data_IF_806188203715
#
_entry.id   IF_806188203715
#
_cell.length_a   1.000
_cell.length_b   1.000
_cell.length_c   1.000
_cell.angle_alpha   90.00
_cell.angle_beta   90.00
_cell.angle_gamma   90.00
#
_symmetry.space_group_name_H-M   'P 1'
#
loop_
_entity.id
_entity.type
_entity.pdbx_description
1 polymer ?
#
# COMPACT_ATOMS: atom_id res chain seq x y z
N UNK A 1 -20.32 -10.29 18.55
CA UNK A 1 -18.68 -9.95 17.88
C UNK A 1 -18.81 -11.04 17.20
N UNK A 2 -18.29 -10.85 15.84
CA UNK A 2 -18.15 -11.85 15.04
C UNK A 2 -16.68 -12.54 14.65
N UNK A 3 -15.98 -11.31 15.21
CA UNK A 3 -14.20 -11.36 15.27
C UNK A 3 -13.74 -10.43 15.72
N UNK A 4 -12.29 -10.66 16.31
CA UNK A 4 -11.52 -10.20 17.21
C UNK A 4 -10.54 -8.99 16.26
N UNK A 5 -10.57 -7.52 16.61
CA UNK A 5 -9.28 -6.90 15.70
C UNK A 5 -8.21 -7.39 16.19
N UNK A 6 -7.18 -7.72 14.72
CA UNK A 6 -5.57 -7.71 15.02
C UNK A 6 -4.43 -7.17 14.82
N UNK A 7 -5.13 -6.42 13.70
CA UNK A 7 -4.29 -5.52 13.00
C UNK A 7 -4.37 -4.50 12.27
N UNK A 8 -4.12 -3.20 11.80
CA UNK A 8 -5.05 -2.33 10.19
C UNK A 8 -3.37 -2.43 9.66
N UNK A 9 -3.32 -2.31 8.64
CA UNK A 9 -2.49 -2.42 7.65
C UNK A 9 -3.02 -1.25 6.30
N UNK A 10 -2.07 -0.52 5.80
CA UNK A 10 -2.10 0.26 4.73
C UNK A 10 -0.75 -0.07 4.13
N UNK A 11 -0.62 0.35 2.66
CA UNK A 11 0.55 0.51 1.96
C UNK A 11 0.92 1.72 1.81
N UNK A 12 2.52 2.24 0.97
CA UNK A 12 3.04 3.78 0.88
C UNK A 12 4.40 3.28 -0.10
N UNK A 13 4.81 4.28 -0.20
CA UNK A 13 6.39 4.32 -0.63
C UNK A 13 7.61 3.96 -0.25
N UNK A 14 8.38 2.73 -0.58
CA UNK A 14 10.14 3.24 -0.25
C UNK A 14 10.55 3.59 -1.94
N UNK A 15 11.60 4.33 -1.73
CA UNK A 15 12.20 4.81 -2.71
C UNK A 15 13.79 5.29 -2.29
N UNK A 16 14.54 5.03 -3.20
CA UNK A 16 16.30 5.38 -3.53
C UNK A 16 16.50 6.57 -3.12
N UNK A 17 16.93 6.99 -1.88
CA UNK A 17 17.18 8.18 -1.58
C UNK A 17 18.62 8.91 -2.46
N UNK A 18 19.33 8.12 -3.20
CA UNK A 18 20.54 8.50 -3.72
C UNK A 18 20.14 8.56 -5.68
N UNK A 19 18.74 8.14 -5.55
CA UNK A 19 17.85 9.06 -6.18
C UNK A 19 16.75 9.61 -6.79
N UNK A 20 16.49 9.76 -5.60
CA UNK A 20 15.49 10.99 -5.56
C UNK A 20 15.39 11.35 -4.09
N UNK A 21 15.33 12.82 -4.21
CA UNK A 21 15.25 13.84 -3.14
C UNK A 21 13.69 13.47 -2.62
N UNK A 22 13.45 14.43 -1.23
CA UNK A 22 11.94 14.26 -0.77
C UNK A 22 11.23 15.27 -1.64
N UNK A 23 11.29 16.34 -2.20
CA UNK A 23 10.68 16.52 -2.79
C UNK A 23 10.47 16.08 -4.53
N UNK A 24 11.26 15.15 -5.08
CA UNK A 24 11.08 14.51 -6.10
C UNK A 24 9.91 13.52 -5.97
N UNK A 25 9.61 13.24 -5.20
CA UNK A 25 8.12 11.74 -4.83
C UNK A 25 7.44 12.39 -4.20
N UNK A 26 7.23 13.43 -4.47
CA UNK A 26 5.69 14.19 -4.22
C UNK A 26 4.85 13.76 -5.66
N UNK A 27 5.46 13.82 -6.45
CA UNK A 27 4.91 13.82 -7.71
C UNK A 27 5.30 12.76 -8.39
N UNK A 28 4.40 11.68 -9.05
CA UNK A 28 4.82 10.26 -10.00
C UNK A 28 5.31 10.79 -10.95
N UNK A 29 4.74 11.77 -11.84
CA UNK A 29 5.09 12.32 -13.14
C UNK A 29 7.08 12.63 -13.19
N UNK A 30 7.12 13.27 -11.96
CA UNK A 30 8.60 13.47 -11.45
C UNK A 30 9.54 12.63 -11.21
N UNK A 31 8.74 11.14 -10.40
CA UNK A 31 9.33 10.24 -10.19
C UNK A 31 9.55 9.48 -11.65
N UNK A 32 8.70 9.34 -12.11
CA UNK A 32 9.39 8.72 -13.48
C UNK A 32 10.08 9.56 -14.20
N UNK A 33 10.85 10.57 -14.59
CA UNK A 33 11.27 11.55 -14.86
C UNK A 33 13.07 11.23 -14.65
N UNK A 34 12.61 11.51 -12.87
CA UNK A 34 13.91 11.02 -12.25
C UNK A 34 14.76 9.56 -12.00
N UNK A 35 13.54 8.82 -12.34
CA UNK A 35 14.31 7.18 -12.42
C UNK A 35 14.79 6.91 -13.36
N UNK A 36 14.26 7.86 -14.69
CA UNK A 36 15.01 7.42 -16.13
C UNK A 36 15.53 8.00 -16.32
N UNK A 37 16.47 8.98 -15.88
CA UNK A 37 17.92 10.08 -15.80
C UNK A 37 18.95 9.10 -15.37
N UNK A 38 18.15 8.60 -14.28
CA UNK A 38 19.37 7.27 -13.30
C UNK A 38 19.52 6.14 -14.13
N UNK A 39 18.67 5.71 -15.27
CA UNK A 39 18.47 5.04 -15.78
C UNK A 39 17.85 3.25 -15.20
N UNK A 40 16.90 3.73 -14.65
CA UNK A 40 16.48 2.87 -12.96
C UNK A 40 14.96 2.82 -13.36
N UNK A 41 13.94 2.44 -12.91
CA UNK A 41 12.44 2.58 -13.03
C UNK A 41 11.24 2.64 -11.69
N UNK A 42 10.72 3.29 -11.49
CA UNK A 42 9.64 3.47 -10.56
C UNK A 42 8.54 2.20 -10.71
N UNK A 43 8.99 1.41 -9.75
CA UNK A 43 7.94 -0.08 -10.08
C UNK A 43 6.35 0.11 -8.87
N UNK A 44 5.43 -0.25 -10.24
CA UNK A 44 4.22 -0.30 -9.13
C UNK A 44 3.15 -1.77 -9.83
N UNK A 45 2.20 -2.31 -8.81
CA UNK A 45 1.53 -3.52 -8.83
C UNK A 45 -0.11 -3.26 -9.43
N UNK A 46 0.29 -3.08 -10.96
CA UNK A 46 -0.68 -2.75 -11.59
C UNK A 46 -2.32 -3.27 -11.71
N UNK A 47 -1.74 -5.01 -11.84
CA UNK A 47 -2.50 -6.13 -11.33
C UNK A 47 -3.38 -6.41 -10.58
N UNK A 48 -3.18 -5.71 -9.28
CA UNK A 48 -3.65 -5.96 -7.80
C UNK A 48 -4.54 -4.66 -7.84
N UNK A 49 -5.92 -5.32 -7.19
CA UNK A 49 -6.66 -4.42 -7.44
C UNK A 49 -6.92 -3.54 -5.98
N UNK A 50 -5.77 -4.15 -4.69
CA UNK A 50 -5.41 -3.05 -3.59
C UNK A 50 -4.08 -2.02 -3.39
N UNK A 51 -4.34 -2.16 -4.94
CA UNK A 51 -3.02 -1.29 -5.59
C UNK A 51 -3.30 -0.64 -6.54
N UNK A 52 -3.42 -0.49 -7.56
CA UNK A 52 -4.43 -0.02 -9.07
C UNK A 52 -5.35 1.32 -8.33
N UNK A 53 -6.52 1.30 -7.61
CA UNK A 53 -7.31 1.90 -6.52
C UNK A 53 -7.16 3.22 -6.59
N UNK A 54 -6.16 3.16 -6.29
CA UNK A 54 -5.20 4.63 -5.68
C UNK A 54 -4.69 6.05 -6.94
N UNK A 55 -4.94 5.60 -8.50
CA UNK A 55 -5.12 5.94 -9.63
C UNK A 55 -6.30 6.48 -9.74
N UNK A 56 -7.40 5.68 -9.50
CA UNK A 56 -9.01 6.04 -9.84
C UNK A 56 -9.25 6.90 -9.07
N UNK A 57 -8.82 6.42 -7.35
CA UNK A 57 -9.12 7.82 -6.43
C UNK A 57 -8.51 8.86 -6.65
N UNK A 58 -7.28 9.14 -7.16
CA UNK A 58 -6.62 10.52 -7.50
C UNK A 58 -7.55 11.10 -8.57
N UNK A 59 -8.14 10.36 -9.47
CA UNK A 59 -8.55 10.96 -10.36
C UNK A 59 -10.35 11.46 -10.04
N UNK A 60 -11.03 11.09 -8.39
CA UNK A 60 -12.17 11.52 -7.80
C UNK A 60 -12.94 10.17 -8.03
N UNK A 61 -12.62 8.95 -8.50
CA UNK A 61 -13.25 7.83 -8.57
C UNK A 61 -13.75 7.53 -7.05
N UNK A 62 -14.30 6.79 -6.16
CA UNK A 62 -14.85 6.78 -4.56
C UNK A 62 -15.60 5.14 -4.59
N UNK A 63 -14.70 4.91 -3.14
CA UNK A 63 -15.78 3.42 -3.06
C UNK A 63 -16.30 4.52 -1.54
N UNK A 64 -17.49 4.05 -1.62
CA UNK A 64 -18.24 4.27 -0.25
C UNK A 64 -18.00 5.97 0.14
N UNK A 65 -18.30 6.50 -0.78
CA UNK A 65 -18.13 8.00 -0.69
C UNK A 65 -16.60 8.54 -0.18
N UNK A 66 -17.01 8.70 0.84
CA UNK A 66 -15.41 8.86 1.59
C UNK A 66 -14.94 8.36 2.39
N UNK A 67 -15.30 6.66 2.56
CA UNK A 67 -14.64 5.56 2.32
C UNK A 67 -15.59 4.94 3.72
N UNK A 68 -16.35 5.84 4.08
CA UNK A 68 -17.33 5.36 5.14
C UNK A 68 -18.87 5.25 5.13
N UNK A 69 -19.48 6.16 4.09
CA UNK A 69 -21.06 5.61 3.60
C UNK A 69 -20.79 4.67 2.42
N UNK A 70 -21.73 3.52 3.34
CA UNK A 70 -21.81 2.23 2.23
C UNK A 70 -22.93 2.30 1.78
N UNK A 71 -23.74 3.48 1.41
CA UNK A 71 -25.25 3.43 0.72
C UNK A 71 -24.44 4.41 -0.55
N UNK A 72 -23.37 5.25 -0.15
CA UNK A 72 -22.94 5.44 -1.65
C UNK A 72 -22.22 4.64 -2.54
N UNK A 73 -22.02 3.36 -2.16
CA UNK A 73 -21.76 2.39 -2.99
C UNK A 73 -20.43 2.54 -3.50
N UNK A 74 -20.26 2.03 -4.96
CA UNK A 74 -18.86 2.24 -5.78
C UNK A 74 -18.90 3.18 -7.06
N UNK A 75 -17.96 3.77 -7.18
CA UNK A 75 -18.15 4.77 -8.46
C UNK A 75 -16.92 5.00 -8.78
N UNK A 76 -16.35 3.93 -9.82
CA UNK A 76 -15.66 3.87 -10.37
C UNK A 76 -15.81 3.78 -11.69
N UNK A 77 -16.65 4.15 -12.26
CA UNK A 77 -17.04 4.37 -13.94
C UNK A 77 -17.66 5.93 -14.55
N UNK A 78 -17.69 6.19 -15.68
CA UNK A 78 -17.60 6.73 -16.69
C UNK A 78 -16.04 7.47 -16.98
N UNK A 79 -16.22 9.07 -17.59
CA UNK A 79 -15.29 9.70 -18.34
C UNK A 79 -13.96 9.48 -17.27
N UNK A 80 -14.27 9.92 -15.85
CA UNK A 80 -13.11 10.16 -14.85
C UNK A 80 -12.55 9.00 -14.74
N UNK A 81 -12.88 7.78 -14.95
CA UNK A 81 -12.49 6.20 -14.77
C UNK A 81 -11.81 6.13 -15.86
N UNK A 82 -12.45 5.99 -17.42
CA UNK A 82 -12.20 6.07 -18.60
C UNK A 82 -10.66 6.45 -18.89
N UNK A 83 -10.45 8.01 -18.44
CA UNK A 83 -9.19 8.44 -18.09
C UNK A 83 -8.28 8.37 -17.61
N UNK A 84 -8.36 7.87 -16.35
CA UNK A 84 -7.47 6.80 -15.20
C UNK A 84 -7.13 5.23 -16.37
N UNK A 85 -7.93 4.36 -17.31
CA UNK A 85 -7.46 3.52 -17.87
C UNK A 85 -6.52 3.75 -19.12
N UNK A 86 -6.80 4.78 -19.58
CA UNK A 86 -6.09 5.76 -20.71
C UNK A 86 -4.62 6.04 -19.99
N UNK A 87 -4.59 6.79 -19.21
CA UNK A 87 -3.40 6.88 -18.10
C UNK A 87 -2.80 5.63 -17.98
N UNK A 88 -3.08 4.38 -17.32
CA UNK A 88 -2.41 3.35 -17.29
C UNK A 88 -1.96 2.43 -17.88
N UNK A 89 -2.70 2.28 -19.64
CA UNK A 89 -1.54 1.55 -20.55
C UNK A 89 -0.85 2.31 -21.06
N UNK A 90 -0.85 4.11 -21.42
CA UNK A 90 0.31 5.02 -21.29
C UNK A 90 1.59 4.77 -20.80
N UNK A 91 1.38 4.07 -18.90
CA UNK A 91 2.12 4.37 -17.78
C UNK A 91 3.05 2.90 -18.21
N UNK A 92 2.25 1.54 -18.27
CA UNK A 92 2.45 0.68 -18.61
C UNK A 92 3.41 0.49 -20.13
N UNK A 93 3.30 1.15 -20.57
CA UNK A 93 4.24 1.34 -21.64
C UNK A 93 5.71 2.26 -21.65
N UNK A 94 5.39 2.90 -20.54
CA UNK A 94 6.48 3.67 -20.02
C UNK A 94 7.78 3.21 -20.25
N UNK A 95 8.68 3.77 -20.69
CA UNK A 95 10.80 2.73 -20.28
C UNK A 95 10.82 3.58 -19.25
N UNK A 96 10.20 3.84 -18.25
CA UNK A 96 10.83 3.96 -16.81
C UNK A 96 9.96 3.81 -15.84
N UNK A 97 9.04 2.66 -16.45
CA UNK A 97 8.04 1.99 -15.56
C UNK A 97 8.09 0.42 -15.44
N UNK A 98 8.02 0.14 -14.24
CA UNK A 98 7.58 -1.58 -14.26
C UNK A 98 6.79 -1.94 -13.92
N UNK A 99 5.61 -2.79 -14.22
CA UNK A 99 4.42 -3.43 -14.40
C UNK A 99 4.98 -4.34 -13.30
N UNK A 100 5.07 -4.49 -11.61
CA UNK A 100 5.54 -5.32 -10.77
C UNK A 100 3.90 -6.38 -10.60
N UNK A 101 3.79 -7.65 -11.47
CA UNK A 101 3.29 -9.07 -11.39
C UNK A 101 3.74 -9.72 -10.57
N UNK A 102 4.76 -10.27 -10.41
CA UNK A 102 5.58 -11.74 -9.94
C UNK A 102 6.72 -10.53 -8.54
N UNK A 103 6.60 -9.53 -7.57
CA UNK A 103 7.86 -9.34 -7.17
C UNK A 103 8.72 -8.61 -8.06
N UNK A 104 9.30 -8.80 -9.52
CA UNK A 104 10.36 -7.67 -9.88
C UNK A 104 10.68 -6.82 -9.16
N UNK A 105 9.81 -5.94 -8.79
CA UNK A 105 10.25 -4.51 -8.29
C UNK A 105 11.03 -4.77 -7.16
N UNK A 106 10.52 -5.23 -5.83
CA UNK A 106 11.35 -5.76 -4.74
C UNK A 106 12.55 -5.99 -5.10
N UNK A 107 12.44 -7.00 -6.01
CA UNK A 107 13.66 -7.69 -6.40
C UNK A 107 15.00 -7.20 -7.06
N UNK A 108 14.40 -5.85 -8.08
CA UNK A 108 15.42 -4.85 -9.08
C UNK A 108 15.57 -3.43 -8.26
N UNK A 109 14.80 -3.85 -6.82
CA UNK A 109 15.54 -2.06 -5.84
C UNK A 109 16.53 -1.98 -5.32
N UNK A 110 17.03 -0.82 -5.61
CA UNK A 110 18.49 -0.63 -5.48
C UNK A 110 19.51 -0.45 -6.41
N UNK A 111 18.91 -1.37 -7.73
CA UNK A 111 19.44 -1.88 -8.68
C UNK A 111 19.38 -1.33 -10.40
N UNK A 112 18.13 -1.83 -10.97
CA UNK A 112 17.41 -1.27 -11.79
C UNK A 112 15.71 -0.65 -11.68
N UNK A 113 15.37 -0.65 -10.35
CA UNK A 113 14.08 0.13 -9.48
C UNK A 113 14.46 0.72 -8.80
N UNK A 114 14.18 1.83 -8.81
CA UNK A 114 14.56 3.16 -7.65
C UNK A 114 13.43 3.70 -6.53
N UNK A 115 12.13 2.71 -7.07
CA UNK A 115 10.97 2.96 -6.08
C UNK A 115 9.94 1.90 -6.44
N UNK A 116 9.20 1.28 -4.76
CA UNK A 116 8.33 0.52 -4.82
C UNK A 116 7.01 0.60 -4.27
N UNK A 117 6.07 0.39 -3.96
CA UNK A 117 4.78 0.65 -3.62
C UNK A 117 4.51 -0.59 -2.63
N UNK A 118 4.56 -0.63 -1.29
CA UNK A 118 4.03 -1.80 -0.47
C UNK A 118 4.02 -1.35 1.04
N UNK A 119 4.08 -2.23 2.04
CA UNK A 119 3.64 -2.19 3.28
C UNK A 119 4.91 -2.57 4.23
N UNK A 120 4.89 -2.55 5.67
CA UNK A 120 5.55 -3.10 6.35
C UNK A 120 5.98 -4.09 6.55
N UNK A 121 5.09 -5.07 5.62
CA UNK A 121 5.64 -6.46 5.08
C UNK A 121 7.03 -6.55 4.59
N UNK A 122 7.61 -5.25 4.10
CA UNK A 122 8.53 -5.11 3.32
C UNK A 122 9.68 -4.46 3.50
N UNK A 123 9.55 -3.97 4.59
CA UNK A 123 10.67 -3.32 5.46
C UNK A 123 11.67 -3.75 5.41
N UNK A 124 11.91 -4.91 6.25
CA UNK A 124 13.31 -5.72 6.28
C UNK A 124 14.32 -5.55 5.12
N UNK A 125 13.29 -6.36 4.11
CA UNK A 125 14.06 -6.77 2.42
C UNK A 125 13.91 -5.46 1.53
N UNK A 126 13.41 -4.24 2.18
CA UNK A 126 14.04 -3.05 1.49
C UNK A 126 14.97 -2.37 2.11
N UNK A 127 15.37 -2.33 3.61
CA UNK A 127 16.42 -1.97 4.46
C UNK A 127 17.42 -2.79 4.31
N UNK A 128 17.72 -4.22 4.00
CA UNK A 128 18.60 -5.11 3.16
C UNK A 128 19.11 -4.44 1.49
N UNK A 129 18.24 -4.06 0.85
CA UNK A 129 18.40 -3.95 -0.27
C UNK A 129 19.25 -2.09 -0.53
N UNK A 130 18.87 -1.29 0.27
CA UNK A 130 18.88 0.23 0.55
C UNK A 130 19.86 0.54 1.31
N UNK A 131 19.96 -0.33 2.66
CA UNK A 131 20.64 0.35 3.55
C UNK A 131 20.46 1.56 4.27
N UNK A 132 21.38 2.34 4.21
CA UNK A 132 21.08 3.46 4.70
C UNK A 132 19.91 4.90 3.56
N UNK A 133 20.34 4.58 2.66
CA UNK A 133 19.38 5.27 0.99
C UNK A 133 17.89 4.63 1.28
N UNK A 134 17.72 4.11 2.11
CA UNK A 134 16.29 3.68 2.70
C UNK A 134 15.20 5.09 2.84
N UNK A 135 14.39 5.62 1.70
CA UNK A 135 13.45 6.56 2.08
C UNK A 135 12.28 5.62 2.27
N UNK A 136 11.24 6.64 2.95
CA UNK A 136 9.71 6.05 2.82
C UNK A 136 9.35 7.45 2.78
N UNK A 137 7.86 7.19 2.41
CA UNK A 137 7.26 8.44 1.86
C UNK A 137 5.63 8.33 2.76
N UNK A 138 4.62 9.20 1.70
CA UNK A 138 3.11 9.03 1.56
C UNK A 138 3.11 8.58 -0.01
N UNK A 139 1.97 8.76 -0.54
CA UNK A 139 1.90 8.19 -1.83
C UNK A 139 1.79 9.71 -2.76
N UNK A 140 2.23 10.06 -3.47
CA UNK A 140 2.38 11.06 -4.33
C UNK A 140 1.34 11.23 -4.79
N UNK A 141 1.06 12.57 -5.95
CA UNK A 141 0.11 13.09 -6.66
C UNK A 141 0.58 12.39 -7.69
N UNK A 142 -0.42 12.04 -9.15
CA UNK A 142 -0.26 12.34 -10.37
C UNK A 142 -1.24 13.01 -10.99
N UNK A 143 -0.99 13.12 -12.07
CA UNK A 143 -1.60 14.22 -13.41
C UNK A 143 -1.92 13.17 -14.10
N UNK A 144 -3.93 13.11 -14.29
CA UNK A 144 -4.28 12.32 -14.94
C UNK A 144 -5.24 13.52 -15.86
N UNK A 145 -5.21 13.13 -17.48
CA UNK A 145 -6.03 14.48 -18.31
C UNK A 145 -5.77 15.93 -17.74
N UNK A 146 -4.58 16.13 -17.05
CA UNK A 146 -4.13 17.96 -16.73
C UNK A 146 -4.77 18.25 -15.71
N UNK A 147 -4.91 16.75 -15.06
CA UNK A 147 -5.65 17.26 -13.66
C UNK A 147 -4.78 16.64 -12.44
N UNK A 148 -4.15 17.32 -11.74
CA UNK A 148 -3.14 16.77 -10.82
C UNK A 148 -4.87 16.05 -9.19
N UNK A 149 -3.80 15.24 -8.73
CA UNK A 149 -4.73 14.42 -7.37
C UNK A 149 -4.12 13.63 -6.96
N UNK A 150 -3.86 13.31 -5.70
CA UNK A 150 -3.69 13.14 -4.45
C UNK A 150 -3.78 11.28 -4.39
N UNK A 151 -3.00 10.45 -4.89
CA UNK A 151 -3.54 8.98 -4.47
C UNK A 151 -3.29 8.54 -3.37
N UNK A 152 -4.61 7.29 -2.91
CA UNK A 152 -4.78 7.07 -2.03
C UNK A 152 -4.71 5.92 -1.61
N UNK A 153 -4.02 5.52 -0.48
CA UNK A 153 -3.93 3.59 0.03
C UNK A 153 -5.56 3.18 0.72
N UNK A 154 -6.05 2.45 0.50
CA UNK A 154 -7.24 1.74 1.59
C UNK A 154 -6.37 1.25 2.56
N UNK A 155 -7.58 1.07 3.87
CA UNK A 155 -7.13 0.89 4.83
C UNK A 155 -7.89 -0.81 5.27
N UNK A 156 -6.41 -1.87 5.10
CA UNK A 156 -7.16 -2.74 5.65
C UNK A 156 -7.05 -3.66 7.23
N UNK A 157 -7.95 -4.04 7.52
CA UNK A 157 -7.74 -4.95 9.15
C UNK A 157 -7.85 -6.09 9.02
N UNK A 158 -7.32 -6.91 9.82
CA UNK A 158 -7.32 -8.65 9.75
C UNK A 158 -7.70 -8.74 11.29
N UNK A 159 -8.69 -9.54 11.41
CA UNK A 159 -9.41 -10.20 12.54
C UNK A 159 -9.34 -11.53 12.57
N UNK A 160 -9.54 -12.30 14.08
CA UNK A 160 -9.90 -13.04 13.98
C UNK A 160 -10.74 -13.63 14.65
N UNK A 161 -11.63 -14.69 13.59
CA UNK A 161 -12.82 -15.37 13.54
C UNK A 161 -12.64 -16.35 14.98
N UNK A 162 -13.98 -17.06 14.91
CA UNK A 162 -14.06 -18.36 15.68
C UNK A 162 -15.13 -19.01 14.48
N UNK A 163 -14.59 -20.02 14.14
CA UNK A 163 -15.79 -21.10 13.47
C UNK A 163 -16.60 -21.44 14.25
N UNK A 164 -17.95 -21.38 13.33
CA UNK A 164 -19.56 -21.73 14.32
C UNK A 164 -19.43 -22.70 14.44
N UNK A 165 -18.92 -24.29 13.76
CA UNK A 165 -18.72 -25.43 13.61
C UNK A 165 -17.59 -26.00 14.71
N UNK A 166 -16.95 -25.24 15.50
CA UNK A 166 -15.43 -25.51 16.16
C UNK A 166 -16.17 -26.62 17.73
N UNK A 167 -15.80 -27.85 17.64
CA UNK A 167 -16.75 -29.00 18.83
C UNK A 167 -16.27 -28.05 20.17
N UNK A 168 -15.18 -26.73 20.56
CA UNK A 168 -15.22 -26.03 21.79
C UNK A 168 -15.26 -24.69 21.46
N UNK A 169 -16.93 -23.90 20.96
CA UNK A 169 -16.53 -22.71 20.43
C UNK A 169 -15.97 -21.69 21.94
N UNK A 170 -16.46 -22.50 23.19
CA UNK A 170 -15.87 -21.43 24.22
C UNK A 170 -14.58 -21.30 24.64
N UNK A 171 -13.31 -22.34 24.44
CA UNK A 171 -11.75 -23.12 23.88
C UNK A 171 -11.47 -21.52 22.79
N UNK A 172 -12.32 -21.95 21.88
CA UNK A 172 -12.00 -21.25 20.42
C UNK A 172 -12.42 -19.93 20.63
N UNK A 173 -13.32 -19.17 21.29
CA UNK A 173 -13.48 -17.60 21.61
C UNK A 173 -12.48 -17.31 22.67
N UNK A 174 -11.90 -18.07 23.84
CA UNK A 174 -11.11 -17.63 24.52
C UNK A 174 -9.58 -17.42 23.79
N UNK A 175 -9.34 -18.05 23.28
CA UNK A 175 -8.26 -18.50 22.17
C UNK A 175 -8.29 -17.28 21.22
N UNK A 176 -9.65 -17.09 20.39
CA UNK A 176 -9.22 -15.76 19.53
C UNK A 176 -9.13 -14.25 20.10
N UNK A 177 -9.77 -14.13 21.69
CA UNK A 177 -9.48 -13.14 22.54
C UNK A 177 -8.04 -12.96 23.28
N UNK A 178 -7.03 -14.13 23.39
CA UNK A 178 -5.90 -14.04 23.68
C UNK A 178 -4.95 -13.58 22.24
N UNK A 179 -4.92 -14.19 21.41
CA UNK A 179 -4.76 -14.20 19.93
C UNK A 179 -4.83 -12.43 19.56
N UNK A 180 -5.35 -11.95 19.88
CA UNK A 180 -6.13 -10.39 19.57
C UNK A 180 -5.98 -9.64 20.86
N UNK A 181 -5.23 -10.04 21.91
CA UNK A 181 -4.86 -9.47 23.33
C UNK A 181 -4.01 -8.15 22.68
N UNK A 182 -3.37 -7.84 23.97
CA UNK A 182 -2.68 -6.77 23.76
C UNK A 182 -1.26 -7.15 23.93
N UNK A 183 -1.09 -8.18 24.58
CA UNK A 183 0.66 -9.38 24.95
C UNK A 183 0.49 -9.56 23.60
N UNK A 184 -0.10 -10.36 22.89
CA UNK A 184 0.15 -11.01 21.46
C UNK A 184 0.23 -9.75 20.76
N UNK A 185 -0.90 -8.85 20.11
CA UNK A 185 -0.28 -8.16 19.11
C UNK A 185 1.11 -7.20 19.87
N UNK A 186 1.31 -6.85 21.18
CA UNK A 186 2.94 -6.32 21.46
C UNK A 186 3.87 -7.31 20.99
N UNK A 187 3.67 -8.64 21.34
CA UNK A 187 4.72 -9.87 20.96
C UNK A 187 4.91 -9.14 19.10
N UNK A 188 3.78 -9.41 18.58
CA UNK A 188 4.04 -8.97 16.80
C UNK A 188 4.27 -7.97 16.48
N UNK A 189 4.12 -6.89 17.14
CA UNK A 189 5.29 -5.58 17.01
C UNK A 189 6.16 -5.26 17.12
N UNK A 190 6.71 -6.04 18.36
CA UNK A 190 8.03 -6.17 18.45
C UNK A 190 9.28 -7.09 17.51
N UNK A 191 8.23 -8.40 17.18
CA UNK A 191 9.11 -9.35 16.51
C UNK A 191 8.78 -9.43 15.01
N UNK A 192 8.07 -8.63 14.38
CA UNK A 192 7.84 -8.71 13.29
C UNK A 192 7.28 -7.21 12.50
N UNK A 193 7.10 -6.26 13.20
CA UNK A 193 7.07 -4.63 13.10
C UNK A 193 5.71 -4.86 12.30
N UNK A 194 4.35 -5.79 13.10
CA UNK A 194 2.67 -5.75 12.32
C UNK A 194 2.34 -4.82 13.56
N UNK A 195 1.96 -3.80 13.10
CA UNK A 195 1.03 -2.98 13.25
C UNK A 195 -0.08 -3.50 14.41
N UNK A 196 -0.38 -2.98 15.57
CA UNK A 196 -1.22 -3.37 16.34
C UNK A 196 -2.29 -2.49 16.40
N UNK A 197 -3.62 -3.28 16.08
CA UNK A 197 -5.00 -2.53 15.94
C UNK A 197 -5.75 -2.18 17.51
N UNK A 198 -4.91 -2.78 18.38
CA UNK A 198 -5.12 -2.30 20.17
C UNK A 198 -4.94 -0.54 20.79
N UNK A 199 -5.52 0.11 20.75
CA UNK A 199 -5.23 1.57 21.03
C UNK A 199 -4.09 1.72 22.37
N UNK A 200 -4.40 0.78 23.24
CA UNK A 200 -3.73 0.88 24.43
C UNK A 200 -2.17 0.68 24.06
N UNK A 201 -1.87 0.24 22.89
CA UNK A 201 -0.36 -0.56 23.11
C UNK A 201 0.39 0.65 22.39
N UNK A 202 1.73 2.03 23.18
CA UNK A 202 2.24 2.54 22.66
C UNK A 202 3.35 1.87 21.38
N UNK A 203 3.48 2.83 20.41
CA UNK A 203 4.38 2.20 19.52
C UNK A 203 5.38 3.50 19.64
N UNK A 204 6.66 2.71 19.84
CA UNK A 204 7.90 3.74 20.08
C UNK A 204 8.44 3.74 19.34
#
# INVERSE_FOLDING_TARGET
VVAFPFTSNTWFMYYDKSVFSEDDVKNFDTMLEKAGEAGKKVSFKLTDSWYIQAFYVANGCTLFGDGTDTDAGIDFGGDKAAAVTEYLVDLAANPNFLVDADGSGLAGLGDSVAAVFSGTWDADAVKEKLGDNMGVAALPTVTIDGKEGQMKSFIGSKAIGVNPNAENQQVAMSLAAYLAGEKAQTAHYEMRNILPSNINISLA
#
